data_IF_058651739453
#
_entry.id   IF_058651739453
#
_cell.length_a   1.000
_cell.length_b   1.000
_cell.length_c   1.000
_cell.angle_alpha   90.00
_cell.angle_beta   90.00
_cell.angle_gamma   90.00
#
_symmetry.space_group_name_H-M   'P 1'
#
loop_
_entity.id
_entity.type
_entity.pdbx_description
1 polymer ?
#
# COMPACT_ATOMS: atom_id res chain seq x y z
N UNK A 1 39.06 21.68 19.61
CA UNK A 1 39.40 19.98 20.96
C UNK A 1 40.04 20.55 21.89
N UNK A 2 40.31 21.79 21.94
CA UNK A 2 40.76 22.37 23.75
C UNK A 2 40.18 22.20 24.87
N UNK A 3 38.57 21.85 24.76
CA UNK A 3 38.20 22.15 25.87
C UNK A 3 38.42 20.64 26.43
N UNK A 4 38.43 19.60 26.01
CA UNK A 4 38.83 18.12 26.25
C UNK A 4 40.32 18.08 27.23
N UNK A 5 41.03 18.94 26.30
CA UNK A 5 42.37 18.29 27.17
C UNK A 5 42.52 19.45 28.39
N UNK A 6 41.72 20.87 27.97
CA UNK A 6 41.65 21.16 29.78
C UNK A 6 40.20 20.26 30.59
N UNK A 7 39.83 20.04 30.59
CA UNK A 7 39.36 18.85 31.41
C UNK A 7 39.70 18.00 31.82
N UNK A 8 40.18 16.95 31.07
CA UNK A 8 41.61 15.68 31.35
C UNK A 8 42.57 16.57 32.24
N UNK A 9 43.37 17.82 32.24
CA UNK A 9 44.26 18.05 32.82
C UNK A 9 44.30 18.73 34.35
N UNK A 10 42.72 19.37 34.27
CA UNK A 10 42.11 19.80 35.60
C UNK A 10 41.96 18.46 36.26
N UNK A 11 41.67 17.43 35.85
CA UNK A 11 41.46 16.13 36.32
C UNK A 11 42.52 15.61 36.75
N UNK A 12 43.44 15.40 35.98
CA UNK A 12 44.62 14.79 36.49
C UNK A 12 45.55 15.52 37.69
N UNK A 13 45.01 16.54 37.74
CA UNK A 13 45.84 18.16 38.24
C UNK A 13 44.50 17.79 40.05
N UNK A 14 44.02 17.10 40.27
CA UNK A 14 43.44 16.17 41.59
C UNK A 14 44.02 15.51 42.32
N UNK A 15 44.92 15.57 43.57
CA UNK A 15 45.31 14.50 44.44
C UNK A 15 44.46 13.36 44.03
N UNK A 16 43.08 13.09 44.78
CA UNK A 16 42.20 12.33 44.92
C UNK A 16 41.51 11.39 43.38
N UNK A 17 42.26 12.09 42.39
CA UNK A 17 42.31 11.07 40.99
C UNK A 17 43.37 9.89 41.00
N UNK A 18 44.64 10.37 41.19
CA UNK A 18 45.33 9.99 41.24
C UNK A 18 45.56 8.39 42.32
N UNK A 19 44.68 8.65 43.22
CA UNK A 19 44.50 7.86 44.44
C UNK A 19 42.85 6.95 43.44
N UNK A 20 42.43 6.94 42.79
CA UNK A 20 41.21 6.52 42.19
C UNK A 20 42.62 5.56 41.10
N UNK A 21 43.39 5.91 40.25
CA UNK A 21 44.07 5.37 39.02
C UNK A 21 45.23 4.74 39.75
N UNK A 22 45.46 4.48 40.75
CA UNK A 22 46.38 3.52 41.48
C UNK A 22 45.72 2.32 41.89
N UNK A 23 43.82 2.34 41.81
CA UNK A 23 43.54 1.01 42.17
C UNK A 23 43.19 0.63 41.15
N UNK A 24 43.75 -1.49 41.25
CA UNK A 24 43.49 -2.09 39.99
C UNK A 24 41.76 -2.00 40.17
N UNK A 25 41.64 -3.01 38.40
CA UNK A 25 40.13 -3.29 38.17
C UNK A 25 40.04 -4.25 38.70
N UNK A 26 40.55 -5.05 39.73
CA UNK A 26 40.55 -6.05 40.60
C UNK A 26 39.99 -5.90 41.61
N UNK A 27 40.60 -4.84 41.88
CA UNK A 27 39.85 -4.41 43.65
C UNK A 27 38.50 -3.02 43.60
N UNK A 28 38.39 -2.84 42.28
CA UNK A 28 36.79 -2.44 41.40
C UNK A 28 36.21 -3.16 41.70
N UNK A 29 36.48 -4.46 41.24
CA UNK A 29 34.94 -6.11 41.43
C UNK A 29 35.50 -6.07 42.63
N UNK A 30 36.32 -6.78 43.52
CA UNK A 30 35.72 -6.89 44.85
C UNK A 30 35.98 -6.12 45.85
N UNK A 31 35.26 -4.36 45.47
CA UNK A 31 34.66 -3.83 46.24
C UNK A 31 35.24 -2.55 47.48
N UNK A 32 36.57 -2.41 47.58
CA UNK A 32 37.68 -1.88 48.21
C UNK A 32 37.57 -0.21 47.81
N UNK A 33 37.26 -0.40 46.30
CA UNK A 33 37.09 0.99 45.87
C UNK A 33 35.77 2.16 46.20
N UNK A 34 34.53 1.17 46.87
CA UNK A 34 33.68 1.29 47.32
C UNK A 34 34.08 2.16 48.94
N UNK A 35 34.72 1.69 49.35
CA UNK A 35 35.32 2.24 50.98
C UNK A 35 36.19 3.64 50.77
N UNK A 36 36.66 3.75 49.29
CA UNK A 36 37.07 5.65 49.42
C UNK A 36 36.61 6.53 49.76
N UNK A 37 37.03 7.28 50.77
CA UNK A 37 36.49 9.14 50.77
C UNK A 37 35.79 9.51 49.30
N UNK A 38 36.58 9.41 48.50
CA UNK A 38 36.16 10.18 47.13
C UNK A 38 35.14 9.30 46.93
N UNK A 39 34.98 8.51 46.56
CA UNK A 39 33.18 7.63 46.04
C UNK A 39 32.00 7.88 46.88
N UNK A 40 32.66 8.18 48.52
CA UNK A 40 31.53 7.99 49.48
C UNK A 40 31.07 9.57 48.92
N UNK A 41 32.00 10.62 48.91
CA UNK A 41 31.34 11.75 48.25
C UNK A 41 30.52 12.46 47.29
N UNK A 42 31.08 11.43 46.44
CA UNK A 42 30.47 11.55 45.18
C UNK A 42 29.79 10.32 45.17
N UNK A 43 29.16 9.75 45.54
CA UNK A 43 28.07 8.86 45.55
C UNK A 43 26.95 8.91 44.88
N UNK A 44 25.90 10.15 45.40
CA UNK A 44 25.10 10.79 44.31
C UNK A 44 25.28 11.04 43.15
N UNK A 45 26.18 11.12 42.68
CA UNK A 45 26.71 11.25 41.26
C UNK A 45 26.53 9.75 40.32
N UNK A 46 27.52 8.74 41.25
CA UNK A 46 27.14 7.63 40.89
C UNK A 46 25.88 6.60 40.67
N UNK A 47 25.14 7.34 41.91
CA UNK A 47 23.72 6.50 41.65
C UNK A 47 22.59 7.64 40.30
N UNK A 48 23.05 8.64 40.29
CA UNK A 48 22.80 9.42 39.39
C UNK A 48 22.68 8.65 38.19
N UNK A 49 24.00 8.34 37.90
CA UNK A 49 24.77 7.68 36.39
C UNK A 49 24.10 6.65 36.05
N UNK A 50 23.94 5.45 36.94
CA UNK A 50 23.43 4.16 37.29
C UNK A 50 21.75 4.35 36.47
N UNK A 51 21.06 5.53 37.10
CA UNK A 51 19.75 5.88 36.92
C UNK A 51 19.62 6.20 35.27
N UNK A 52 20.55 6.80 35.29
CA UNK A 52 20.27 7.09 33.47
C UNK A 52 20.93 6.19 32.66
N UNK A 53 22.12 5.45 32.90
CA UNK A 53 22.00 4.16 32.48
C UNK A 53 20.93 2.87 32.28
N UNK A 54 20.12 3.01 33.14
CA UNK A 54 18.68 2.34 33.29
C UNK A 54 17.69 2.65 32.36
N UNK A 55 17.65 4.54 32.24
CA UNK A 55 16.79 4.44 31.17
C UNK A 55 16.82 5.00 30.40
N UNK A 56 18.07 5.16 29.84
CA UNK A 56 18.84 4.73 28.73
C UNK A 56 18.64 3.03 27.77
N UNK A 57 18.77 1.93 28.96
CA UNK A 57 18.76 1.00 28.05
C UNK A 57 17.06 0.44 28.41
N UNK A 58 16.09 0.94 29.22
CA UNK A 58 14.55 0.73 28.57
C UNK A 58 14.02 2.13 27.22
N UNK A 59 14.81 3.22 27.06
CA UNK A 59 14.58 3.52 25.77
C UNK A 59 15.06 2.93 24.77
N UNK A 60 16.11 2.50 25.04
CA UNK A 60 16.93 1.56 23.82
C UNK A 60 15.74 0.43 23.56
N UNK A 61 15.33 -0.59 24.50
CA UNK A 61 14.86 -1.71 23.86
C UNK A 61 13.38 -0.69 23.77
N UNK A 62 12.56 0.23 23.62
CA UNK A 62 11.34 0.63 23.38
C UNK A 62 11.53 0.72 22.10
N UNK A 63 12.53 1.54 21.53
CA UNK A 63 12.59 1.73 20.16
C UNK A 63 13.09 0.76 19.24
N UNK A 64 13.52 -0.62 19.92
CA UNK A 64 14.18 -1.89 18.92
C UNK A 64 12.80 -2.64 18.78
N UNK A 65 11.47 -2.49 19.72
CA UNK A 65 10.64 -3.78 19.46
C UNK A 65 9.74 -2.68 18.58
N UNK A 66 9.58 -1.14 18.56
CA UNK A 66 8.47 -0.53 17.44
C UNK A 66 9.29 -0.86 16.44
N UNK A 67 10.60 -0.61 15.96
CA UNK A 67 11.17 -0.99 14.81
C UNK A 67 11.18 -2.47 14.50
N UNK A 68 10.76 -3.12 15.23
CA UNK A 68 10.32 -4.84 14.90
C UNK A 68 8.67 -5.20 14.25
N UNK A 69 8.33 -3.96 15.13
CA UNK A 69 6.54 -4.39 14.90
C UNK A 69 6.02 -3.50 13.45
N UNK A 70 6.63 -2.27 13.62
CA UNK A 70 6.75 -1.51 12.00
C UNK A 70 7.53 -2.07 10.91
N UNK A 71 8.47 -3.29 10.88
CA UNK A 71 8.54 -3.57 9.95
C UNK A 71 7.74 -5.30 9.56
N UNK A 72 6.89 -5.73 10.59
CA UNK A 72 6.04 -7.21 10.64
C UNK A 72 4.88 -6.23 9.82
N UNK A 73 4.30 -5.20 10.26
CA UNK A 73 3.23 -4.35 9.77
C UNK A 73 3.54 -3.84 8.20
N UNK A 74 4.47 -3.29 8.10
CA UNK A 74 5.49 -3.06 6.30
C UNK A 74 5.18 -4.64 5.72
N UNK A 75 5.09 -5.54 6.38
CA UNK A 75 5.79 -7.14 5.71
C UNK A 75 3.72 -7.47 5.47
N UNK A 76 3.11 -7.22 6.30
CA UNK A 76 1.61 -8.06 6.18
C UNK A 76 1.07 -6.69 5.31
N UNK A 77 1.24 -5.79 5.08
CA UNK A 77 0.91 -4.83 3.87
C UNK A 77 0.87 -5.32 2.69
N UNK A 78 2.56 -5.82 2.32
CA UNK A 78 3.11 -5.72 1.20
C UNK A 78 2.36 -7.17 0.82
N UNK A 79 2.25 -7.90 1.52
CA UNK A 79 1.72 -9.41 1.42
C UNK A 79 0.20 -9.36 0.91
N UNK A 80 -0.52 -8.67 1.52
CA UNK A 80 -1.74 -8.38 1.13
C UNK A 80 -1.85 -7.80 -0.36
N UNK A 81 -1.08 -6.56 -0.97
CA UNK A 81 -0.99 -6.19 -1.63
C UNK A 81 -0.75 -6.61 -2.98
N UNK A 82 0.51 -7.94 -3.12
CA UNK A 82 0.69 -8.98 -3.65
C UNK A 82 -0.16 -10.06 -4.16
N UNK A 83 -1.12 -10.15 -2.93
CA UNK A 83 -2.21 -11.46 -2.58
C UNK A 83 -3.43 -10.71 -3.73
N UNK A 84 -3.73 -9.44 -3.36
CA UNK A 84 -4.91 -8.73 -4.26
C UNK A 84 -4.90 -8.44 -5.75
N UNK A 85 -3.56 -8.19 -6.01
CA UNK A 85 -2.39 -8.02 -7.73
C UNK A 85 -2.55 -9.20 -7.72
N UNK A 86 -2.07 -10.26 -7.66
CA UNK A 86 -2.25 -11.65 -7.96
C UNK A 86 -3.67 -12.04 -8.36
N UNK A 87 -4.45 -12.07 -7.04
CA UNK A 87 -6.32 -12.43 -7.81
C UNK A 87 -6.99 -11.88 -8.81
N UNK A 88 -6.22 -10.48 -8.80
CA UNK A 88 -6.76 -9.33 -9.74
C UNK A 88 -6.35 -10.11 -11.24
N UNK A 89 -4.93 -10.01 -11.50
CA UNK A 89 -4.32 -10.99 -12.51
C UNK A 89 -4.60 -12.04 -12.48
N UNK A 90 -5.41 -13.49 -11.86
CA UNK A 90 -5.74 -14.46 -11.96
C UNK A 90 -7.58 -14.07 -12.86
N UNK A 91 -8.12 -13.31 -12.11
CA UNK A 91 -9.17 -13.07 -12.51
C UNK A 91 -9.43 -12.67 -13.90
N UNK A 92 -8.34 -11.32 -14.11
CA UNK A 92 -8.42 -11.11 -15.12
C UNK A 92 -7.88 -11.82 -16.63
N UNK A 93 -7.16 -12.81 -16.29
CA UNK A 93 -6.63 -13.81 -17.18
C UNK A 93 -7.76 -14.85 -17.27
N UNK A 94 -8.20 -15.14 -16.17
CA UNK A 94 -9.67 -16.57 -16.26
C UNK A 94 -11.04 -15.96 -16.94
N UNK A 95 -10.99 -14.07 -17.33
CA UNK A 95 -11.81 -13.44 -17.48
C UNK A 95 -11.43 -13.40 -19.56
N UNK A 96 -10.46 -13.77 -19.44
CA UNK A 96 -9.95 -13.37 -21.15
C UNK A 96 -10.60 -14.22 -21.81
N UNK A 97 -11.96 -14.22 -23.00
CA UNK A 97 -12.33 -14.39 -24.02
C UNK A 97 -11.71 -15.44 -24.46
N UNK A 98 -9.95 -15.95 -24.76
CA UNK A 98 -9.45 -16.74 -25.24
C UNK A 98 -9.65 -17.72 -24.25
N UNK A 99 -8.86 -17.39 -23.25
CA UNK A 99 -8.84 -18.71 -22.53
C UNK A 99 -9.99 -19.35 -22.54
N UNK A 100 -11.12 -19.02 -21.86
CA UNK A 100 -12.45 -19.47 -21.62
C UNK A 100 -12.80 -20.67 -23.02
N UNK A 101 -12.72 -19.98 -24.15
CA UNK A 101 -12.45 -20.94 -25.18
C UNK A 101 -11.52 -22.09 -25.49
N UNK A 102 -10.51 -21.96 -25.07
CA UNK A 102 -9.42 -22.62 -25.00
C UNK A 102 -9.88 -23.82 -23.98
N UNK A 103 -9.98 -23.34 -22.62
CA UNK A 103 -11.23 -23.85 -21.81
C UNK A 103 -12.30 -25.12 -22.26
N UNK A 104 -12.85 -24.64 -23.22
CA UNK A 104 -14.10 -24.97 -23.19
C UNK A 104 -13.84 -26.25 -24.27
N UNK A 105 -12.57 -25.43 -25.24
CA UNK A 105 -12.18 -26.77 -26.18
C UNK A 105 -11.73 -28.05 -25.26
N UNK A 106 -10.57 -27.42 -24.52
CA UNK A 106 -10.12 -28.80 -23.98
C UNK A 106 -11.14 -29.62 -23.18
N UNK A 107 -12.28 -29.12 -22.64
CA UNK A 107 -12.72 -30.04 -22.00
C UNK A 107 -13.92 -30.92 -22.75
N UNK A 108 -13.90 -30.68 -24.25
CA UNK A 108 -14.26 -31.78 -25.11
C UNK A 108 -15.83 -30.86 -25.54
N UNK A 109 -16.36 -30.00 -25.22
CA UNK A 109 -17.60 -29.14 -25.14
C UNK A 109 -17.66 -28.47 -26.65
N UNK A 110 -18.46 -28.80 -27.64
CA UNK A 110 -18.34 -28.75 -28.90
C UNK A 110 -19.50 -27.02 -29.13
N UNK A 111 -18.90 -26.27 -27.99
CA UNK A 111 -19.61 -24.84 -28.50
C UNK A 111 -18.83 -23.70 -28.57
N UNK A 112 -19.69 -23.49 -30.08
CA UNK A 112 -18.73 -22.64 -30.83
C UNK A 112 -19.58 -20.90 -30.09
N UNK A 113 -18.44 -19.88 -30.55
CA UNK A 113 -19.20 -18.32 -29.99
C UNK A 113 -20.32 -17.95 -30.83
N UNK A 114 -21.67 -17.55 -29.97
CA UNK A 114 -22.06 -16.94 -30.59
C UNK A 114 -21.61 -15.53 -31.63
N UNK A 115 -22.05 -15.42 -32.64
CA UNK A 115 -21.98 -14.04 -33.73
C UNK A 115 -22.26 -12.90 -33.65
N UNK A 116 -24.15 -13.21 -32.89
CA UNK A 116 -24.80 -12.18 -32.28
C UNK A 116 -24.56 -11.26 -31.17
N UNK A 117 -24.56 -10.25 -31.30
CA UNK A 117 -24.36 -9.44 -29.94
C UNK A 117 -25.62 -8.94 -28.96
N UNK A 118 -25.48 -9.80 -27.57
CA UNK A 118 -25.88 -9.90 -26.40
C UNK A 118 -27.05 -8.39 -26.31
N UNK A 119 -28.17 -8.82 -26.28
CA UNK A 119 -29.54 -8.11 -26.56
C UNK A 119 -29.95 -7.89 -24.87
N UNK A 120 -30.18 -6.62 -24.55
CA UNK A 120 -31.09 -6.24 -23.58
C UNK A 120 -32.37 -6.10 -23.47
N UNK A 121 -33.36 -7.28 -23.11
CA UNK A 121 -34.37 -7.08 -22.56
C UNK A 121 -34.79 -6.25 -21.41
N UNK A 122 -35.35 -4.78 -22.07
CA UNK A 122 -36.06 -3.78 -21.39
C UNK A 122 -37.71 -4.47 -21.21
N UNK A 123 -37.99 -4.32 -20.19
CA UNK A 123 -39.55 -4.23 -19.77
C UNK A 123 -39.95 -3.51 -21.22
N UNK A 124 -41.46 -3.84 -21.36
CA UNK A 124 -42.21 -3.24 -22.47
C UNK A 124 -42.79 -2.11 -22.80
N UNK A 125 -41.69 -0.62 -22.92
CA UNK A 125 -42.22 0.63 -22.63
C UNK A 125 -43.26 1.13 -24.03
N UNK A 126 -44.16 0.97 -23.72
CA UNK A 126 -45.42 1.40 -24.22
C UNK A 126 -45.56 2.52 -25.43
N UNK A 127 -44.83 3.97 -24.38
CA UNK A 127 -44.20 5.07 -25.11
C UNK A 127 -43.38 5.10 -25.99
N UNK A 128 -42.29 4.33 -25.88
CA UNK A 128 -41.62 4.35 -27.22
C UNK A 128 -41.82 3.46 -28.14
N UNK A 129 -42.63 2.54 -27.87
CA UNK A 129 -43.33 1.85 -28.84
C UNK A 129 -44.08 2.56 -29.88
N UNK A 130 -44.90 3.36 -29.36
CA UNK A 130 -45.57 4.52 -29.85
C UNK A 130 -44.86 5.18 -31.14
N UNK A 131 -44.18 5.51 -30.17
CA UNK A 131 -42.98 6.90 -30.96
C UNK A 131 -42.48 6.20 -31.95
N UNK A 132 -41.92 4.88 -32.00
CA UNK A 132 -41.23 3.78 -33.49
C UNK A 132 -42.31 3.81 -34.01
N UNK A 133 -43.80 3.18 -33.69
CA UNK A 133 -44.51 3.70 -34.90
C UNK A 133 -45.23 4.44 -35.43
N UNK A 134 -45.51 5.88 -35.03
CA UNK A 134 -45.54 7.18 -35.48
C UNK A 134 -44.21 7.30 -36.42
N UNK A 135 -42.70 7.02 -35.86
CA UNK A 135 -41.77 7.48 -36.90
C UNK A 135 -41.78 6.58 -37.86
N UNK A 136 -42.18 5.39 -37.92
CA UNK A 136 -42.38 4.30 -39.02
C UNK A 136 -43.38 4.42 -39.83
N UNK A 137 -44.71 4.92 -39.57
CA UNK A 137 -45.65 5.35 -40.63
C UNK A 137 -45.71 6.83 -40.75
N UNK A 138 -44.70 8.15 -40.28
CA UNK A 138 -44.40 9.53 -41.15
C UNK A 138 -43.71 8.96 -41.85
N UNK A 139 -42.46 8.06 -42.06
CA UNK A 139 -41.52 7.76 -42.51
C UNK A 139 -42.24 6.87 -43.97
N UNK A 140 -43.19 6.27 -43.87
CA UNK A 140 -44.24 5.41 -44.90
C UNK A 140 -44.79 6.54 -45.84
N UNK A 141 -45.38 7.41 -45.53
CA UNK A 141 -46.19 7.90 -45.87
C UNK A 141 -45.31 9.34 -46.72
N UNK A 142 -43.72 9.87 -45.78
CA UNK A 142 -42.68 10.76 -46.67
C UNK A 142 -42.55 9.79 -47.99
N UNK A 143 -42.14 8.61 -47.95
CA UNK A 143 -41.86 7.37 -49.29
C UNK A 143 -43.00 7.18 -50.02
N UNK A 144 -44.03 7.12 -49.62
CA UNK A 144 -45.52 7.05 -50.46
C UNK A 144 -45.50 8.50 -51.27
N UNK A 145 -45.29 10.00 -50.75
CA UNK A 145 -45.43 10.90 -51.82
C UNK A 145 -44.29 11.59 -52.24
N UNK A 146 -43.08 10.96 -51.54
CA UNK A 146 -41.90 10.95 -52.85
C UNK A 146 -41.96 9.87 -54.45
N UNK A 147 -42.38 9.08 -54.27
CA UNK A 147 -43.26 8.19 -54.95
C UNK A 147 -44.26 8.71 -55.89
N UNK A 148 -45.09 9.11 -55.34
CA UNK A 148 -46.31 9.89 -56.19
C UNK A 148 -45.54 11.63 -56.76
N UNK A 149 -44.79 11.84 -56.21
CA UNK A 149 -43.61 13.14 -57.13
C UNK A 149 -43.04 12.46 -58.29
N UNK A 150 -42.39 11.60 -57.95
CA UNK A 150 -41.46 10.76 -58.91
C UNK A 150 -42.30 10.49 -60.39
N UNK A 151 -43.62 9.68 -59.84
CA UNK A 151 -44.27 9.32 -61.11
C UNK A 151 -45.33 10.55 -61.56
N UNK A 152 -45.36 11.50 -61.08
CA UNK A 152 -46.26 12.76 -61.91
C UNK A 152 -45.37 13.35 -62.87
N UNK A 153 -43.69 13.21 -62.17
CA UNK A 153 -42.81 13.86 -63.18
C UNK A 153 -42.31 13.19 -64.03
N UNK A 154 -42.41 12.05 -64.45
CA UNK A 154 -42.33 11.21 -64.97
C UNK A 154 -43.55 11.05 -65.96
N UNK A 155 -45.06 11.57 -66.01
CA UNK A 155 -46.11 11.75 -66.98
C UNK A 155 -46.06 12.89 -67.80
N UNK A 156 -45.16 14.00 -66.97
CA UNK A 156 -45.04 15.33 -67.65
C UNK A 156 -43.89 15.40 -68.86
N UNK A 157 -43.30 14.67 -68.55
CA UNK A 157 -41.98 14.37 -69.77
C UNK A 157 -41.74 13.37 -70.56
N UNK A 158 -43.38 12.85 -71.04
CA UNK A 158 -44.03 11.92 -72.06
C UNK A 158 -45.19 12.21 -73.31
N UNK A 159 -45.15 13.67 -72.75
CA UNK A 159 -46.22 14.42 -73.59
C UNK A 159 -45.99 15.87 -74.11
#
# INVERSE_FOLDING_TARGET
>A
MSFWSKIIETIKGNEDFSELKSSSFRDFLNGNILNKNFVRKQFKLMLLLAFLAFIYIDNRYFCEKQITEEVKLKKELQDIKFESLTISAKVTTLSRRTYVLDYINSKGLDLKESANAPVVIEEPNLKKEEELKKAKEEHKKATEKIKQDTSQNEEYIIR
#
